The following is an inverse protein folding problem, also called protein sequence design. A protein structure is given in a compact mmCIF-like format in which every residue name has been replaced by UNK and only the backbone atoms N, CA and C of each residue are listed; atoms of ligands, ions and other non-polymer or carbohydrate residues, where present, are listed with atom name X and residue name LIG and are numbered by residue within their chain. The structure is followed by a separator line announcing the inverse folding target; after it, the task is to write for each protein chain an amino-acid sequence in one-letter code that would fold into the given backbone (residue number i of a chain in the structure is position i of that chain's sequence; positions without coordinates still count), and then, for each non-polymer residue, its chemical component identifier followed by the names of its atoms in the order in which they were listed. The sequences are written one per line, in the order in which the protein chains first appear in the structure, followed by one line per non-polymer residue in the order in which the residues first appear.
data_IF_660772709843
#
_entry.id   IF_660772709843
#
_cell.length_a   1.000
_cell.length_b   1.000
_cell.length_c   1.000
_cell.angle_alpha   90.00
_cell.angle_beta   90.00
_cell.angle_gamma   90.00
#
_symmetry.space_group_name_H-M   'P 1'
#
loop_
_entity.id
_entity.type
_entity.pdbx_description
1 polymer ?
#
# COMPACT_ATOMS: atom_id res chain seq x y z
N UNK A 1 3.77 20.68 -14.77
CA UNK A 1 4.70 21.55 -14.64
C UNK A 1 6.32 20.87 -14.51
N UNK A 2 6.37 19.90 -13.81
CA UNK A 2 7.64 19.30 -13.43
C UNK A 2 7.78 18.58 -13.86
N UNK A 3 7.53 17.24 -15.02
CA UNK A 3 7.48 16.76 -16.19
C UNK A 3 8.35 17.79 -17.05
N UNK A 4 7.83 19.23 -17.58
CA UNK A 4 8.48 19.69 -18.47
C UNK A 4 9.60 20.70 -18.16
N UNK A 5 9.59 20.80 -16.34
CA UNK A 5 11.09 21.62 -15.91
C UNK A 5 12.33 20.45 -16.11
N UNK A 6 11.89 19.24 -15.86
CA UNK A 6 12.90 18.22 -15.65
C UNK A 6 13.36 17.32 -16.93
N UNK A 7 12.56 17.11 -18.08
CA UNK A 7 12.44 16.32 -19.05
C UNK A 7 13.69 15.70 -19.46
N UNK A 8 14.46 16.70 -19.55
CA UNK A 8 15.81 16.10 -19.84
C UNK A 8 17.00 15.92 -18.66
N UNK A 9 16.52 15.82 -17.64
CA UNK A 9 17.27 15.53 -16.35
C UNK A 9 17.18 14.14 -15.42
N UNK A 10 15.51 13.70 -15.87
CA UNK A 10 14.83 13.01 -14.85
C UNK A 10 14.26 12.23 -15.64
N UNK A 11 14.79 10.70 -15.51
CA UNK A 11 13.77 9.24 -16.46
C UNK A 11 12.90 8.73 -15.57
N UNK A 12 12.94 8.65 -14.19
CA UNK A 12 12.28 7.64 -12.95
C UNK A 12 11.55 8.79 -12.45
N UNK A 13 10.47 8.65 -12.07
CA UNK A 13 9.26 9.36 -11.66
C UNK A 13 8.63 8.38 -10.80
N UNK A 14 8.16 9.46 -9.14
CA UNK A 14 7.16 8.54 -8.36
C UNK A 14 6.02 9.29 -8.41
N UNK A 15 5.03 8.83 -7.96
CA UNK A 15 3.50 9.59 -8.13
C UNK A 15 3.67 9.94 -6.62
N UNK A 16 3.19 9.22 -5.77
CA UNK A 16 3.28 9.30 -4.88
C UNK A 16 4.10 8.71 -3.37
N UNK A 17 4.49 9.27 -2.41
CA UNK A 17 5.40 8.60 -1.13
C UNK A 17 4.22 7.85 -0.24
N UNK A 18 4.91 6.45 -0.41
CA UNK A 18 4.09 5.89 0.27
C UNK A 18 2.75 5.62 0.81
N UNK A 19 1.79 5.66 -0.80
CA UNK A 19 0.72 5.88 -0.96
C UNK A 19 -0.45 4.49 0.38
N UNK A 20 -0.09 3.59 0.32
CA UNK A 20 -0.91 3.08 1.69
C UNK A 20 -0.78 3.27 3.09
N UNK A 21 -0.20 4.42 2.98
CA UNK A 21 0.19 4.68 4.57
C UNK A 21 -1.39 5.82 4.86
N UNK A 22 -1.77 5.98 3.64
CA UNK A 22 -3.47 6.37 4.22
C UNK A 22 -4.30 5.81 5.38
N UNK A 23 -3.76 4.19 5.17
CA UNK A 23 -4.41 3.07 6.15
C UNK A 23 -4.70 3.93 7.27
N UNK A 24 -3.40 4.48 7.38
CA UNK A 24 -3.15 4.85 9.01
C UNK A 24 -2.67 6.32 9.31
N UNK A 25 -2.28 7.10 8.50
CA UNK A 25 -2.07 8.41 8.28
C UNK A 25 -2.90 9.27 7.73
N UNK A 26 -4.44 9.58 7.85
CA UNK A 26 -5.14 9.93 6.85
C UNK A 26 -5.06 11.70 6.21
N UNK A 27 -4.24 12.47 7.60
CA UNK A 27 -4.21 13.45 7.45
C UNK A 27 -2.86 13.97 6.29
N UNK A 28 -1.77 13.38 6.57
CA UNK A 28 -0.77 13.42 6.03
C UNK A 28 -0.76 12.81 4.40
N UNK A 29 -1.49 11.39 4.83
CA UNK A 29 -1.52 11.05 3.00
C UNK A 29 -2.50 11.48 2.42
N UNK A 30 -3.86 11.99 3.22
CA UNK A 30 -4.77 12.96 2.05
C UNK A 30 -5.52 14.00 2.14
N UNK A 31 -5.15 14.87 3.50
CA UNK A 31 -5.50 15.91 3.95
C UNK A 31 -6.59 15.77 4.68
N UNK A 32 -6.98 14.87 5.37
CA UNK A 32 -8.66 14.40 5.78
C UNK A 32 -7.82 14.38 7.62
N UNK A 33 -9.03 15.55 7.89
CA UNK A 33 -8.98 15.43 9.14
C UNK A 33 -9.75 14.43 9.95
N UNK A 34 -9.27 13.41 10.79
CA UNK A 34 -10.24 11.84 10.40
C UNK A 34 -11.43 12.70 11.77
N UNK A 35 -11.28 13.45 13.10
CA UNK A 35 -12.07 14.03 14.25
C UNK A 35 -13.81 14.69 13.29
N UNK A 36 -13.65 15.21 11.65
CA UNK A 36 -14.50 15.45 11.22
C UNK A 36 -14.90 15.11 10.33
N UNK A 37 -14.96 13.40 10.40
CA UNK A 37 -15.20 12.54 9.38
C UNK A 37 -16.20 11.25 10.04
N UNK A 38 -17.92 11.55 9.89
CA UNK A 38 -18.65 10.56 9.87
C UNK A 38 -18.42 9.25 9.71
N UNK A 39 -17.76 9.04 8.50
CA UNK A 39 -17.20 7.22 7.77
C UNK A 39 -16.16 7.66 7.18
N UNK A 40 -15.20 7.19 8.64
CA UNK A 40 -13.45 7.42 7.95
C UNK A 40 -13.27 6.17 7.19
N UNK A 41 -13.31 4.94 6.87
CA UNK A 41 -13.32 4.46 5.85
C UNK A 41 -13.51 4.42 4.95
N UNK A 42 -15.42 5.25 4.46
CA UNK A 42 -15.47 5.78 3.20
C UNK A 42 -14.58 6.27 2.71
N UNK A 43 -14.01 7.68 3.42
CA UNK A 43 -13.47 8.42 3.15
C UNK A 43 -11.93 8.33 2.67
N UNK A 44 -11.38 7.11 3.60
CA UNK A 44 -9.58 6.17 3.45
C UNK A 44 -10.15 6.27 1.91
N UNK A 45 -10.76 5.40 1.54
CA UNK A 45 -10.82 4.06 0.24
C UNK A 45 -11.11 5.02 -0.55
N UNK A 46 -12.29 5.83 -0.68
CA UNK A 46 -12.63 6.72 -1.80
C UNK A 46 -11.55 7.97 -1.92
N UNK A 47 -10.51 8.23 -0.88
CA UNK A 47 -9.31 8.89 -1.45
C UNK A 47 -8.40 7.97 -2.00
N UNK A 48 -7.89 6.84 -1.22
CA UNK A 48 -7.31 5.96 -2.00
C UNK A 48 -7.32 5.83 -3.75
N UNK A 49 -8.85 5.97 -3.98
CA UNK A 49 -9.46 5.75 -5.38
C UNK A 49 -9.20 7.16 -6.47
N UNK A 50 -9.18 8.02 -5.68
CA UNK A 50 -8.92 9.09 -6.42
C UNK A 50 -7.30 9.42 -6.53
N UNK A 51 -6.00 8.70 -5.75
CA UNK A 51 -4.60 8.99 -5.69
C UNK A 51 -4.57 8.51 -6.65
N UNK A 52 -4.75 6.45 -7.06
CA UNK A 52 -5.05 5.77 -8.40
C UNK A 52 -5.50 6.76 -9.72
N UNK A 53 -6.30 7.41 -9.66
CA UNK A 53 -7.00 7.85 -10.61
C UNK A 53 -6.08 9.02 -11.31
N UNK A 54 -5.51 9.72 -10.12
CA UNK A 54 -4.07 10.58 -10.27
C UNK A 54 -2.86 10.28 -10.49
N UNK A 55 -2.40 9.17 -10.08
CA UNK A 55 -1.30 8.24 -10.43
C UNK A 55 -1.70 8.38 -11.90
N UNK A 56 -2.58 7.51 -12.54
CA UNK A 56 -2.29 6.91 -13.84
C UNK A 56 -2.55 8.42 -14.71
N UNK A 57 -3.26 9.43 -14.35
CA UNK A 57 -3.02 10.66 -14.98
C UNK A 57 -1.55 11.41 -15.19
N UNK A 58 -0.92 11.31 -13.69
CA UNK A 58 0.31 11.62 -14.03
C UNK A 58 1.25 10.95 -14.78
N UNK A 59 1.05 9.35 -15.00
CA UNK A 59 1.83 8.61 -15.70
C UNK A 59 1.40 8.79 -17.40
N UNK A 60 -0.11 9.13 -17.39
CA UNK A 60 -0.14 9.77 -18.72
C UNK A 60 0.75 10.66 -19.33
N UNK A 61 0.46 12.16 -18.70
CA UNK A 61 1.35 12.80 -18.70
C UNK A 61 2.88 13.32 -18.90
N UNK A 62 3.20 12.29 -18.21
CA UNK A 62 4.55 12.31 -17.81
C UNK A 62 5.27 11.16 -19.61
N UNK A 63 4.61 10.38 -19.94
CA UNK A 63 4.54 9.81 -21.14
C UNK A 63 4.38 10.30 -22.41
N UNK A 64 3.11 11.32 -22.15
CA UNK A 64 3.07 12.28 -23.70
C UNK A 64 4.03 13.77 -23.39
N UNK A 65 4.81 14.04 -22.35
CA UNK A 65 6.12 15.32 -22.26
C UNK A 65 6.83 14.00 -22.37
N UNK A 66 7.60 13.42 -22.09
CA UNK A 66 8.88 12.48 -22.10
C UNK A 66 8.57 10.64 -21.91
N UNK A 67 8.72 11.02 -23.49
CA UNK A 67 8.08 9.18 -23.73
C UNK A 67 9.21 8.33 -23.27
N UNK A 68 10.48 8.76 -23.34
CA UNK A 68 11.06 7.49 -22.42
C UNK A 68 11.28 7.38 -20.73
N UNK A 69 10.70 8.02 -20.43
CA UNK A 69 10.60 8.20 -18.95
C UNK A 69 9.49 7.01 -18.00
N UNK A 70 9.89 6.36 -17.13
CA UNK A 70 9.23 5.38 -16.32
C UNK A 70 8.22 6.38 -14.92
N UNK A 71 7.24 6.11 -14.75
CA UNK A 71 6.37 6.39 -13.97
C UNK A 71 6.40 4.78 -12.62
N UNK A 72 6.81 5.12 -11.73
CA UNK A 72 5.77 4.22 -10.79
C UNK A 72 5.31 3.94 -9.57
N UNK A 73 4.72 3.15 -8.56
CA UNK A 73 4.33 3.59 -7.67
C UNK A 73 5.51 3.58 -6.38
N UNK A 74 4.77 3.81 -5.43
CA UNK A 74 5.48 3.82 -3.80
C UNK A 74 4.81 3.33 -2.97
N UNK A 75 5.59 1.99 -2.34
CA UNK A 75 4.60 1.50 -1.04
C UNK A 75 5.17 1.46 -0.30
N UNK A 76 5.44 1.86 1.47
CA UNK A 76 6.12 1.21 2.69
C UNK A 76 5.26 -0.66 2.79
N UNK A 77 6.05 -1.04 2.47
CA UNK A 77 5.58 -2.57 2.62
C UNK A 77 6.32 -3.42 3.32
N UNK A 78 5.40 -3.80 4.29
CA UNK A 78 5.32 -4.70 5.31
C UNK A 78 5.21 -6.10 4.93
N UNK A 79 6.24 -7.32 4.71
CA UNK A 79 6.40 -8.21 5.13
C UNK A 79 5.36 -8.33 6.16
N UNK A 80 4.79 -9.33 6.53
CA UNK A 80 3.58 -10.20 7.19
C UNK A 80 3.85 -11.78 7.19
N UNK A 81 4.24 -12.36 8.21
CA UNK A 81 4.27 -13.49 8.28
C UNK A 81 3.27 -13.97 8.93
N UNK A 82 2.54 -15.37 9.23
CA UNK A 82 1.47 -15.92 10.17
C UNK A 82 2.65 -16.21 11.66
N UNK A 83 1.92 -16.01 13.08
CA UNK A 83 2.89 -15.68 14.50
C UNK A 83 3.57 -17.86 14.71
N UNK A 84 2.25 -18.19 14.37
CA UNK A 84 2.01 -19.40 14.32
C UNK A 84 1.60 -20.25 12.61
N UNK A 85 1.29 -21.65 13.15
CA UNK A 85 0.80 -22.46 11.92
C UNK A 85 -0.75 -22.98 12.44
N UNK A 86 -1.08 -21.63 13.09
CA UNK A 86 -2.82 -21.48 13.57
C UNK A 86 -3.15 -21.46 12.31
N UNK A 87 -4.63 -22.37 11.87
CA UNK A 87 -5.02 -21.80 10.70
C UNK A 87 -5.83 -20.54 10.57
N UNK A 88 -6.21 -19.86 11.97
CA UNK A 88 -6.32 -18.22 12.18
C UNK A 88 -5.50 -17.09 12.08
N UNK A 89 -4.33 -18.10 12.42
CA UNK A 89 -2.78 -16.76 12.32
C UNK A 89 -2.84 -16.81 10.27
N UNK A 90 -2.83 -18.07 10.10
CA UNK A 90 -2.67 -17.76 8.67
C UNK A 90 -3.90 -17.06 7.65
N UNK A 91 -4.82 -17.12 7.89
CA UNK A 91 -6.27 -16.50 7.53
C UNK A 91 -6.10 -15.18 7.33
N UNK A 92 -5.68 -14.73 8.75
CA UNK A 92 -5.36 -13.06 8.88
C UNK A 92 -4.36 -12.50 8.84
N UNK A 93 -3.09 -13.45 8.05
CA UNK A 93 -2.31 -12.82 7.77
C UNK A 93 -2.18 -12.76 5.80
N UNK A 94 -3.35 -13.66 5.74
CA UNK A 94 -3.13 -13.27 4.31
C UNK A 94 -4.47 -12.36 3.88
N UNK A 95 -5.48 -12.12 4.53
CA UNK A 95 -5.81 -10.80 4.82
C UNK A 95 -5.35 -9.37 4.85
N UNK A 96 -4.99 -9.43 5.86
CA UNK A 96 -3.87 -8.08 5.97
C UNK A 96 -2.96 -7.86 4.95
N UNK A 97 -1.93 -8.72 4.30
CA UNK A 97 -1.69 -8.72 3.46
C UNK A 97 -1.99 -8.21 1.77
N UNK A 98 -3.22 -8.70 1.74
CA UNK A 98 -3.87 -8.24 0.46
C UNK A 98 -4.25 -7.30 0.76
N UNK A 99 -4.75 -6.40 1.77
CA UNK A 99 -4.96 -5.00 2.29
C UNK A 99 -3.89 -4.24 1.69
N UNK A 100 -2.40 -4.78 1.95
CA UNK A 100 -1.44 -3.53 1.56
C UNK A 100 -0.99 -3.80 0.57
N UNK A 101 -1.23 -5.32 -0.31
CA UNK A 101 -1.14 -5.35 -1.71
C UNK A 101 -2.33 -4.75 -3.03
N UNK A 102 -3.20 -4.37 -2.50
CA UNK A 102 -4.46 -3.50 -3.22
C UNK A 102 -3.96 -2.15 -3.97
N UNK A 103 -2.65 -1.67 -3.06
CA UNK A 103 -2.23 -0.24 -3.52
C UNK A 103 -1.27 -0.41 -4.69
N UNK A 104 -0.56 -1.92 -5.01
CA UNK A 104 0.43 -1.96 -5.89
C UNK A 104 -0.16 -2.68 -7.51
N UNK A 105 -1.30 -3.74 -6.30
CA UNK A 105 -2.10 -4.43 -7.88
C UNK A 105 -3.00 -3.02 -8.54
N UNK A 106 -3.46 -2.20 -7.74
CA UNK A 106 -4.82 -1.31 -8.70
C UNK A 106 -3.62 -0.41 -9.81
N UNK A 107 -2.44 0.15 -8.98
CA UNK A 107 -1.80 0.66 -9.89
C UNK A 107 -0.57 0.24 -11.26
N UNK A 108 -0.61 -1.14 -10.32
CA UNK A 108 0.03 -1.81 -11.79
C UNK A 108 -0.67 -2.32 -12.75
N UNK A 109 -1.51 -2.47 -12.74
CA UNK A 109 -2.36 -3.74 -13.31
C UNK A 109 -3.52 -2.45 -14.18
N UNK A 110 -4.13 -1.57 -13.19
CA UNK A 110 -4.77 -0.63 -13.63
C UNK A 110 -6.43 -0.99 -13.52
N UNK A 111 -6.71 -2.21 -12.73
CA UNK A 111 -7.71 -2.44 -12.29
C UNK A 111 -7.77 -2.92 -10.73
N UNK A 112 -8.94 -2.82 -9.97
CA UNK A 112 -9.45 -3.28 -8.65
C UNK A 112 -9.33 -5.22 -8.86
N UNK A 113 -8.54 -5.74 -8.49
CA UNK A 113 -8.24 -7.08 -8.39
C UNK A 113 -9.53 -7.72 -7.43
N UNK A 114 -9.73 -8.78 -7.44
CA UNK A 114 -11.27 -9.66 -7.58
C UNK A 114 -11.60 -9.65 -5.99
N UNK A 115 -10.30 -9.36 -4.75
CA UNK A 115 -10.76 -9.80 -3.60
C UNK A 115 -10.91 -8.53 -3.06
N UNK A 116 -10.87 -7.03 -4.10
CA UNK A 116 -11.54 -5.77 -3.43
C UNK A 116 -12.84 -5.77 -2.98
N UNK A 117 -13.34 -6.16 -3.56
CA UNK A 117 -15.30 -6.20 -3.78
C UNK A 117 -15.73 -6.68 -2.17
N UNK A 118 -15.10 -7.98 -2.33
CA UNK A 118 -15.67 -8.56 -1.33
C UNK A 118 -15.06 -7.65 0.34
N UNK A 119 -13.81 -7.14 0.17
CA UNK A 119 -13.16 -6.23 1.28
C UNK A 119 -14.12 -4.94 1.04
N UNK A 120 -14.49 -4.19 0.49
CA UNK A 120 -14.75 -3.00 0.27
C UNK A 120 -16.50 -3.31 1.21
N UNK A 121 -17.21 -4.48 0.78
CA UNK A 121 -18.61 -4.95 0.96
C UNK A 121 -18.24 -5.12 3.00
N UNK A 122 -17.02 -6.06 2.93
CA UNK A 122 -17.35 -6.41 4.70
C UNK A 122 -17.08 -4.77 5.61
N UNK A 123 -16.50 -3.59 4.74
CA UNK A 123 -15.99 -2.73 5.08
C UNK A 123 -17.29 -1.70 5.24
N UNK A 124 -18.15 -1.68 4.35
CA UNK A 124 -19.29 -0.88 4.34
C UNK A 124 -18.75 0.01 3.30
N UNK A 125 -17.61 0.03 2.63
CA UNK A 125 -17.82 0.79 1.74
C UNK A 125 -18.05 0.89 0.39
N UNK A 126 -18.41 2.21 -0.45
CA UNK A 126 -19.07 2.32 -1.79
C UNK A 126 -18.23 2.88 -2.13
N UNK A 127 -17.40 3.00 -2.90
CA UNK A 127 -16.50 4.36 -4.08
C UNK A 127 -17.89 4.60 -4.85
N UNK A 128 -16.86 5.32 -5.42
CA UNK A 128 -17.96 6.72 -6.21
C UNK A 128 -16.81 6.66 -7.23
N UNK A 129 -16.88 5.70 -8.64
CA UNK A 129 -16.60 6.17 -9.43
C UNK A 129 -16.90 6.73 -10.41
N UNK A 130 -16.45 7.92 -10.44
CA UNK A 130 -16.39 8.25 -12.24
C UNK A 130 -16.69 8.02 -13.26
N UNK A 131 -17.08 8.61 -14.22
CA UNK A 131 -17.26 8.19 -15.81
C UNK A 131 -15.53 8.04 -16.33
N UNK A 132 -15.26 7.30 -16.61
CA UNK A 132 -13.57 7.59 -17.09
C UNK A 132 -12.12 7.36 -16.18
N UNK A 133 -13.21 7.22 -14.89
CA UNK A 133 -12.26 6.41 -13.88
C UNK A 133 -11.29 4.91 -14.03
N UNK A 134 -12.19 4.09 -14.48
CA UNK A 134 -11.27 2.78 -14.74
C UNK A 134 -10.69 3.10 -16.18
N UNK A 135 -11.56 3.67 -17.38
CA UNK A 135 -10.23 3.87 -18.53
C UNK A 135 -9.46 4.33 -18.21
N UNK A 136 -9.00 5.40 -17.38
CA UNK A 136 -7.66 5.82 -17.45
C UNK A 136 -7.01 5.03 -16.60
N UNK A 137 -7.12 4.53 -15.52
CA UNK A 137 -6.44 3.68 -14.65
C UNK A 137 -6.02 2.31 -15.26
N UNK A 138 -6.75 2.18 -16.16
CA UNK A 138 -6.60 0.81 -17.45
C UNK A 138 -5.62 0.83 -18.39
N UNK A 139 -5.53 2.08 -19.03
CA UNK A 139 -4.45 2.65 -20.05
C UNK A 139 -3.35 3.19 -19.62
N UNK A 140 -3.04 3.61 -18.25
CA UNK A 140 -1.82 4.12 -17.79
C UNK A 140 -1.46 3.62 -16.20
N UNK A 141 -1.46 2.18 -16.19
CA UNK A 141 -0.37 1.92 -15.22
C UNK A 141 0.76 2.42 -15.19
N UNK A 142 1.25 1.73 -13.93
CA UNK A 142 2.77 2.30 -13.83
C UNK A 142 3.56 1.42 -14.29
N UNK A 143 5.13 2.00 -14.65
CA UNK A 143 5.56 1.25 -15.66
C UNK A 143 7.02 0.29 -14.33
N UNK A 144 6.61 0.73 -13.02
CA UNK A 144 7.37 -0.29 -12.33
C UNK A 144 6.81 -0.15 -10.84
N UNK A 145 7.30 -0.92 -9.63
CA UNK A 145 7.26 -1.12 -8.40
C UNK A 145 8.04 -0.41 -7.34
N UNK A 146 8.07 0.22 -6.98
CA UNK A 146 9.29 0.65 -5.77
C UNK A 146 8.24 0.79 -4.52
N UNK A 147 9.32 0.34 -3.49
CA UNK A 147 9.07 0.48 -2.15
C UNK A 147 10.10 0.59 -1.04
N UNK A 148 9.18 1.37 0.18
CA UNK A 148 10.23 1.21 1.29
C UNK A 148 9.87 -0.06 2.00
N UNK A 149 10.76 -0.97 3.03
CA UNK A 149 11.33 -1.88 3.41
C UNK A 149 12.27 -2.11 4.46
N UNK A 150 11.25 -1.70 5.67
CA UNK A 150 12.07 -1.34 7.17
C UNK A 150 12.02 -2.85 8.05
N UNK A 151 10.88 -3.79 8.39
CA UNK A 151 11.10 -4.83 8.77
C UNK A 151 9.71 -5.75 8.04
N UNK A 152 9.86 -6.80 8.60
CA UNK A 152 8.96 -7.82 8.67
C UNK A 152 7.64 -7.38 10.31
N UNK A 153 7.17 -8.19 9.39
CA UNK A 153 5.80 -8.28 11.27
C UNK A 153 5.37 -9.36 11.19
N UNK A 154 5.01 -10.18 12.53
CA UNK A 154 4.21 -11.67 12.85
C UNK A 154 3.03 -11.20 12.95
N UNK A 155 1.48 -12.03 12.51
CA UNK A 155 0.25 -11.81 12.63
C UNK A 155 -0.45 -12.65 13.43
N UNK A 156 -0.92 -12.19 14.90
CA UNK A 156 -1.40 -13.19 15.06
C UNK A 156 -3.37 -13.29 15.27
N UNK A 157 -4.33 -14.10 15.15
CA UNK A 157 -5.61 -13.59 15.52
C UNK A 157 -5.71 -13.54 16.96
N UNK A 158 -4.75 -14.16 17.61
CA UNK A 158 -4.97 -13.74 19.37
C UNK A 158 -3.87 -12.91 19.64
N UNK A 159 -3.74 -11.74 18.97
CA UNK A 159 -2.95 -10.75 19.30
C UNK A 159 -3.14 -9.98 20.67
N UNK A 160 -4.12 -10.14 21.17
CA UNK A 160 -4.30 -9.86 22.72
C UNK A 160 -3.74 -10.63 23.61
N UNK A 161 -3.02 -11.51 23.29
CA UNK A 161 -2.92 -12.97 24.68
C UNK A 161 -0.61 -12.72 24.04
N UNK A 162 -0.52 -12.01 23.27
CA UNK A 162 0.54 -11.25 23.26
C UNK A 162 1.44 -10.48 23.41
N UNK A 163 2.24 -10.55 24.48
CA UNK A 163 3.48 -8.99 24.90
C UNK A 163 3.96 -8.71 24.24
N UNK A 164 4.04 -7.16 24.26
CA UNK A 164 5.01 -6.80 23.18
C UNK A 164 4.57 -5.83 22.54
N UNK A 165 5.49 -4.61 22.31
CA UNK A 165 5.15 -3.57 21.29
C UNK A 165 5.89 -4.17 19.86
N UNK A 166 5.76 -3.62 18.96
CA UNK A 166 6.32 -3.59 17.43
C UNK A 166 6.43 -2.25 17.30
N UNK A 167 7.42 -1.83 17.89
CA UNK A 167 7.57 -0.42 17.61
C UNK A 167 6.37 0.64 17.78
N UNK A 168 6.63 1.69 16.47
CA UNK A 168 5.68 2.17 16.59
C UNK A 168 4.79 1.94 15.12
N UNK A 169 4.93 0.59 14.97
CA UNK A 169 4.00 0.01 14.17
C UNK A 169 2.59 -0.31 14.46
N UNK A 170 1.63 -0.16 13.49
CA UNK A 170 0.54 -0.03 13.39
C UNK A 170 -0.43 -1.51 13.36
N UNK A 171 -1.66 -1.84 13.87
CA UNK A 171 -2.48 -2.87 13.60
C UNK A 171 -2.18 -4.22 14.75
N UNK A 172 -2.60 -5.34 13.78
CA UNK A 172 -2.74 -6.51 14.84
C UNK A 172 -1.06 -7.13 15.19
N UNK A 173 0.06 -6.36 14.78
CA UNK A 173 1.12 -7.06 14.96
C UNK A 173 1.83 -7.20 16.25
N UNK A 174 2.51 -8.31 16.21
CA UNK A 174 3.31 -9.44 17.58
C UNK A 174 4.64 -9.18 17.36
N UNK A 175 5.10 -9.11 18.44
CA UNK A 175 6.94 -9.41 18.19
C UNK A 175 6.76 -11.12 17.54
N UNK A 176 8.14 -11.21 16.46
CA UNK A 176 8.53 -12.22 15.71
C UNK A 176 9.37 -12.98 17.26
N UNK A 177 9.26 -14.04 17.47
CA UNK A 177 10.51 -14.55 19.05
C UNK A 177 11.64 -14.70 18.24
N UNK A 178 11.78 -14.71 16.69
CA UNK A 178 13.07 -15.36 15.98
C UNK A 178 13.70 -14.21 15.67
N UNK A 179 13.35 -13.14 16.02
CA UNK A 179 14.06 -11.60 15.24
C UNK A 179 14.33 -10.57 16.73
N UNK A 180 15.29 -10.27 16.44
CA UNK A 180 15.92 -9.38 17.00
C UNK A 180 15.72 -7.53 16.76
N UNK A 181 15.20 -6.93 18.11
CA UNK A 181 14.41 -5.52 17.95
C UNK A 181 15.47 -4.33 18.32
N UNK A 182 15.17 -3.40 17.14
CA UNK A 182 16.16 -2.24 16.86
C UNK A 182 16.27 -1.32 18.10
N UNK A 183 16.56 0.12 18.92
CA UNK A 183 16.84 0.12 19.58
C UNK A 183 14.75 0.94 19.70
N UNK A 184 14.22 1.30 18.41
CA UNK A 184 13.41 1.41 18.46
C UNK A 184 11.65 0.75 18.31
N UNK A 185 12.15 -0.75 18.47
CA UNK A 185 11.13 -1.59 18.49
C UNK A 185 10.93 -2.29 17.36
N UNK A 186 11.82 -1.56 15.98
CA UNK A 186 11.97 -2.34 14.91
C UNK A 186 12.67 -3.86 14.69
N UNK A 187 11.79 -4.85 14.10
CA UNK A 187 12.32 -6.25 14.32
C UNK A 187 13.38 -6.09 12.99
N UNK A 188 14.58 -6.63 13.17
CA UNK A 188 15.37 -7.06 12.05
C UNK A 188 15.13 -8.19 11.35
N UNK A 189 15.21 -7.99 10.05
CA UNK A 189 14.77 -9.25 8.90
C UNK A 189 15.47 -8.73 7.68
N UNK A 190 17.05 -9.27 7.34
CA UNK A 190 17.34 -8.94 6.12
C UNK A 190 16.73 -9.99 5.15
N UNK A 191 16.07 -10.90 5.52
CA UNK A 191 15.71 -12.04 5.15
C UNK A 191 14.43 -11.79 4.45
N UNK A 192 13.79 -10.96 5.21
CA UNK A 192 12.44 -10.81 4.70
C UNK A 192 12.22 -9.70 3.47
N UNK A 193 13.20 -9.12 3.49
CA UNK A 193 13.18 -8.44 2.23
C UNK A 193 13.34 -8.70 0.79
N UNK A 194 14.28 -10.25 0.87
CA UNK A 194 14.29 -10.79 -0.08
C UNK A 194 12.86 -11.76 -0.09
N UNK A 195 12.18 -12.21 0.36
CA UNK A 195 10.72 -12.58 0.77
C UNK A 195 10.03 -11.53 -0.03
N UNK A 196 9.83 -10.43 0.96
CA UNK A 196 9.26 -9.08 -0.33
C UNK A 196 9.61 -8.91 -1.79
N UNK A 197 10.86 -9.10 -2.05
CA UNK A 197 11.01 -8.68 -3.34
C UNK A 197 9.99 -10.02 -4.43
N UNK A 198 10.26 -11.13 -3.83
CA UNK A 198 9.69 -12.40 -4.40
C UNK A 198 7.69 -12.34 -4.11
N UNK A 199 7.42 -12.29 -3.52
CA UNK A 199 5.94 -11.73 -3.44
C UNK A 199 5.70 -10.23 -4.18
N UNK A 200 6.44 -9.24 -4.37
CA UNK A 200 5.73 -7.84 -5.18
C UNK A 200 6.01 -8.71 -6.38
N UNK A 201 6.77 -9.50 -6.81
CA UNK A 201 7.53 -10.00 -8.40
C UNK A 201 6.51 -10.93 -9.20
N UNK A 202 5.70 -11.57 -8.19
CA UNK A 202 4.61 -12.58 -8.61
C UNK A 202 3.49 -11.82 -8.69
#
# INVERSE_FOLDING_TARGET
TCFKRYKDKVKYWLTFNEINCIKHHLFVSAGIVEENCENIEQKRWQSAHHQFVASALATKYCHEIIPDSKVGCMVSYQLLVPYSCDPDDIQKTVDEQRMSLIFTDVQARGYYPAYAARFFEKKGVKLEVQQGDEEIMRMYPVDFISFSYYMSSAISAHADQHTGAVGNMLGNSVVNPYLESSEWGWQIDPKGLRTALNQLYD
#
